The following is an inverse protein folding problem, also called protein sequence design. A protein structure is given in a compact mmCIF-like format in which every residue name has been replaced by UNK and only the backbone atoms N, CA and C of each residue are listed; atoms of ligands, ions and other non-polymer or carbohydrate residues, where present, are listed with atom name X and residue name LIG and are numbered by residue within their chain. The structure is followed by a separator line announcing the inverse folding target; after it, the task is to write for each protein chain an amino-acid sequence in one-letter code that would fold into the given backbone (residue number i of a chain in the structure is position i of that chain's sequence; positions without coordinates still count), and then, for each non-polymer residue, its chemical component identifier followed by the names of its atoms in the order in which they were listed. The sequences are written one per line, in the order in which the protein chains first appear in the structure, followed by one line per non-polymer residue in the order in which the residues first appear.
data_IF_060284449322
#
_entry.id   IF_060284449322
#
_cell.length_a   1.000
_cell.length_b   1.000
_cell.length_c   1.000
_cell.angle_alpha   90.00
_cell.angle_beta   90.00
_cell.angle_gamma   90.00
#
_symmetry.space_group_name_H-M   'P 1'
#
loop_
_entity.id
_entity.type
_entity.pdbx_description
1 polymer ?
#
# COMPACT_ATOMS: atom_id res chain seq x y z
N UNK A 1 3.35 29.33 36.32
CA UNK A 1 2.42 29.80 35.96
C UNK A 1 1.36 28.77 36.38
N UNK A 2 0.49 28.59 37.19
CA UNK A 2 -0.02 27.03 37.57
C UNK A 2 -0.78 26.54 35.89
N UNK A 3 -0.83 25.37 35.86
CA UNK A 3 -1.56 24.73 34.60
C UNK A 3 -2.60 25.01 34.42
N UNK A 4 -3.20 25.16 35.58
CA UNK A 4 -4.74 25.57 35.50
C UNK A 4 -5.61 26.97 35.04
N UNK A 5 -4.51 27.99 35.56
CA UNK A 5 -4.33 29.23 34.93
C UNK A 5 -4.18 29.14 33.74
N UNK A 6 -3.06 28.55 33.38
CA UNK A 6 -2.41 28.41 31.65
C UNK A 6 -3.84 28.55 30.83
N UNK A 7 -4.55 26.79 31.07
CA UNK A 7 -5.49 26.11 30.22
C UNK A 7 -6.91 27.52 30.44
N UNK A 8 -6.97 28.01 31.68
CA UNK A 8 -8.43 29.16 31.42
C UNK A 8 -8.13 30.52 30.45
N UNK A 9 -6.33 30.89 30.67
CA UNK A 9 -5.78 31.61 29.38
C UNK A 9 -5.99 31.42 28.11
N UNK A 10 -5.59 30.15 28.09
CA UNK A 10 -5.81 29.65 26.31
C UNK A 10 -7.13 29.24 26.23
N UNK A 11 -8.29 28.88 26.93
CA UNK A 11 -9.39 29.14 26.55
C UNK A 11 -10.22 30.34 26.22
N UNK A 12 -9.70 31.24 26.90
CA UNK A 12 -10.27 32.63 26.83
C UNK A 12 -9.96 33.27 25.34
N UNK A 13 -8.07 33.04 25.04
CA UNK A 13 -7.93 33.07 23.57
C UNK A 13 -8.53 32.74 22.94
N UNK A 14 -8.72 31.01 22.46
CA UNK A 14 -9.67 30.33 22.02
C UNK A 14 -11.35 30.82 21.60
N UNK A 15 -11.76 31.63 22.67
CA UNK A 15 -13.22 32.33 22.18
C UNK A 15 -13.32 33.39 21.55
N UNK A 16 -12.01 34.34 21.63
CA UNK A 16 -11.78 35.81 21.12
C UNK A 16 -10.61 35.73 19.86
N UNK A 17 -9.64 34.62 19.56
CA UNK A 17 -8.82 35.07 18.71
C UNK A 17 -9.77 34.92 17.03
N UNK A 18 -9.36 35.30 16.03
CA UNK A 18 -9.95 35.47 14.73
C UNK A 18 -9.74 34.31 14.26
N UNK A 19 -10.83 33.42 13.51
CA UNK A 19 -10.51 32.05 12.72
C UNK A 19 -9.70 31.95 11.94
N UNK A 20 -8.78 32.68 11.72
CA UNK A 20 -7.47 32.16 10.72
C UNK A 20 -6.28 32.65 11.83
N UNK A 21 -6.47 32.59 13.36
CA UNK A 21 -5.49 32.30 14.31
C UNK A 21 -6.06 30.80 14.64
N UNK A 22 -7.23 30.72 15.45
CA UNK A 22 -7.50 29.56 15.28
C UNK A 22 -7.17 28.47 14.61
N UNK A 23 -7.29 28.58 13.11
CA UNK A 23 -6.91 27.71 12.08
C UNK A 23 -5.13 27.06 12.41
N UNK A 24 -4.69 28.37 12.33
CA UNK A 24 -3.26 28.61 12.30
C UNK A 24 -2.88 27.59 13.49
N UNK A 25 -3.57 27.75 14.82
CA UNK A 25 -3.59 27.39 15.97
C UNK A 25 -3.57 25.47 16.00
N UNK A 26 -4.81 25.20 14.96
CA UNK A 26 -5.27 23.58 15.29
C UNK A 26 -3.86 22.91 13.62
N UNK A 27 -3.36 23.97 12.84
CA UNK A 27 -2.78 23.28 11.92
C UNK A 27 -1.25 23.10 12.42
N UNK A 28 -0.59 24.41 13.54
CA UNK A 28 0.54 23.86 14.57
C UNK A 28 0.79 23.40 14.98
N UNK A 29 -0.52 22.49 16.01
CA UNK A 29 -0.22 21.59 16.52
C UNK A 29 1.12 20.65 16.19
N UNK A 30 1.85 20.05 17.28
CA UNK A 30 2.93 19.33 17.07
C UNK A 30 2.46 17.88 16.95
N UNK A 31 2.62 16.96 15.94
CA UNK A 31 1.66 15.70 16.03
C UNK A 31 1.97 14.82 17.20
N UNK A 32 0.83 14.28 17.98
CA UNK A 32 0.76 14.00 19.13
C UNK A 32 2.13 12.74 19.43
N UNK A 33 2.66 13.48 20.18
CA UNK A 33 4.16 12.30 20.34
C UNK A 33 3.51 10.93 21.14
N UNK A 34 3.14 9.92 19.90
CA UNK A 34 2.93 8.36 20.42
C UNK A 34 3.54 7.60 19.43
N UNK A 35 5.09 7.53 20.06
CA UNK A 35 5.25 6.25 19.86
C UNK A 35 4.23 5.17 20.74
N UNK A 36 3.79 4.15 19.95
CA UNK A 36 3.05 3.42 20.26
C UNK A 36 2.52 2.93 21.68
N UNK A 37 2.63 3.59 22.80
CA UNK A 37 2.45 3.22 24.64
C UNK A 37 2.20 4.01 25.40
N UNK A 38 1.20 5.37 24.67
CA UNK A 38 0.66 6.41 25.92
C UNK A 38 -0.91 6.32 24.76
N UNK A 39 -1.87 6.30 24.15
CA UNK A 39 -2.58 6.40 23.59
C UNK A 39 -3.45 7.71 24.45
N UNK A 40 -3.31 7.47 25.69
CA UNK A 40 -4.54 8.16 26.86
C UNK A 40 -3.45 9.34 27.48
N UNK A 41 -2.24 9.91 27.49
CA UNK A 41 -1.71 11.08 28.05
C UNK A 41 -2.08 12.41 27.03
N UNK A 42 -2.05 12.68 25.79
CA UNK A 42 -2.48 14.20 25.13
C UNK A 42 -3.71 13.89 24.80
N UNK A 43 -4.65 13.53 24.70
CA UNK A 43 -6.39 13.50 24.26
C UNK A 43 -7.16 14.65 24.69
N UNK A 44 -6.33 14.31 26.24
CA UNK A 44 -7.52 14.93 27.17
C UNK A 44 -7.09 16.62 26.76
N UNK A 45 -5.90 17.28 26.81
CA UNK A 45 -5.84 18.72 26.99
C UNK A 45 -5.92 19.55 25.34
N UNK A 46 -6.15 18.70 24.43
CA UNK A 46 -6.38 19.42 23.30
C UNK A 46 -7.89 19.17 22.91
N UNK A 47 -8.63 18.56 24.04
CA UNK A 47 -10.07 18.01 23.53
C UNK A 47 -10.41 19.07 24.20
N UNK A 48 -10.70 19.99 25.50
CA UNK A 48 -11.55 21.14 25.86
C UNK A 48 -11.11 22.29 24.85
N UNK A 49 -10.02 22.86 24.48
CA UNK A 49 -9.68 23.86 23.48
C UNK A 49 -10.57 23.47 21.88
N UNK A 50 -10.59 22.19 21.91
CA UNK A 50 -11.55 21.79 20.31
C UNK A 50 -13.15 21.72 20.63
N UNK A 51 -13.01 22.09 22.06
CA UNK A 51 -14.62 21.91 22.37
C UNK A 51 -15.07 23.02 22.15
N UNK A 52 -14.13 24.23 22.70
CA UNK A 52 -14.08 25.91 22.54
C UNK A 52 -14.41 26.49 21.21
N UNK A 53 -13.71 26.02 20.18
CA UNK A 53 -13.43 26.23 19.22
C UNK A 53 -14.77 25.64 18.02
N UNK A 54 -15.19 24.43 18.30
CA UNK A 54 -16.41 23.87 18.35
C UNK A 54 -17.75 24.56 18.21
N UNK A 55 -17.99 25.17 19.78
CA UNK A 55 -18.67 26.14 20.14
C UNK A 55 -18.92 27.26 19.48
N UNK A 56 -17.70 27.70 18.46
CA UNK A 56 -17.52 28.79 17.65
C UNK A 56 -18.35 29.00 16.73
N UNK A 57 -18.82 27.84 15.70
CA UNK A 57 -19.77 27.39 14.70
C UNK A 57 -19.30 28.32 13.46
N UNK A 58 -18.04 28.57 13.25
CA UNK A 58 -17.29 29.14 12.57
C UNK A 58 -16.70 28.31 11.27
N UNK A 59 -16.84 28.44 9.79
CA UNK A 59 -16.64 27.45 8.85
C UNK A 59 -15.25 27.57 8.34
N UNK A 60 -14.40 28.25 8.78
CA UNK A 60 -13.08 28.14 8.84
C UNK A 60 -12.52 26.81 9.64
N UNK A 61 -12.91 27.47 11.00
CA UNK A 61 -12.73 26.79 12.47
C UNK A 61 -13.12 25.25 11.95
N UNK A 62 -14.25 25.12 11.76
CA UNK A 62 -14.93 24.41 11.51
C UNK A 62 -14.17 23.31 10.06
N UNK A 63 -14.03 23.80 9.43
CA UNK A 63 -12.66 22.98 8.39
C UNK A 63 -11.49 22.90 8.83
N UNK A 64 -10.93 23.36 9.80
CA UNK A 64 -9.80 23.51 10.54
C UNK A 64 -9.74 22.39 11.85
N UNK A 65 -10.73 22.19 12.28
CA UNK A 65 -11.02 21.02 12.95
C UNK A 65 -11.41 19.73 12.46
N UNK A 66 -12.00 20.10 11.06
CA UNK A 66 -12.34 18.73 10.45
C UNK A 66 -10.38 17.79 9.56
N UNK A 67 -9.54 18.85 9.59
CA UNK A 67 -8.21 18.46 9.05
C UNK A 67 -7.59 18.67 9.75
N UNK A 68 -7.48 18.91 11.14
CA UNK A 68 -6.45 18.62 12.19
C UNK A 68 -6.47 18.53 13.20
N UNK A 69 -8.01 17.72 13.70
CA UNK A 69 -8.93 18.20 14.99
C UNK A 69 -8.33 16.52 15.25
N UNK A 70 -8.49 16.15 17.05
CA UNK A 70 -8.16 15.03 17.28
C UNK A 70 -8.75 14.59 18.51
N UNK A 71 -9.70 15.47 18.54
CA UNK A 71 -11.03 14.49 19.49
C UNK A 71 -11.66 14.05 18.85
N UNK A 72 -12.16 12.34 18.72
CA UNK A 72 -13.39 11.52 18.38
C UNK A 72 -14.87 12.27 18.57
N UNK A 73 -14.64 12.80 19.99
CA UNK A 73 -16.34 13.62 20.28
C UNK A 73 -16.42 14.69 19.66
N UNK A 74 -15.08 15.73 19.47
CA UNK A 74 -15.19 17.09 18.09
C UNK A 74 -15.97 16.36 17.13
N UNK A 75 -15.29 15.46 17.08
CA UNK A 75 -15.38 15.38 15.24
C UNK A 75 -16.29 14.01 14.95
N UNK A 76 -17.16 13.82 15.97
CA UNK A 76 -18.69 13.19 15.98
C UNK A 76 -19.81 14.46 16.21
N UNK A 77 -19.63 15.32 16.56
CA UNK A 77 -20.31 16.98 16.69
C UNK A 77 -19.77 17.28 15.75
N UNK A 78 -19.29 17.62 15.48
CA UNK A 78 -18.62 18.07 14.19
C UNK A 78 -19.39 17.55 12.54
N UNK A 79 -19.46 16.53 12.68
CA UNK A 79 -19.47 15.75 11.61
C UNK A 79 -21.13 16.18 11.01
N UNK A 80 -21.96 15.92 12.13
CA UNK A 80 -23.47 15.99 11.60
C UNK A 80 -24.07 17.69 10.99
N UNK A 81 -23.11 18.74 10.90
CA UNK A 81 -23.52 20.00 10.90
C UNK A 81 -22.64 20.08 9.44
N UNK A 82 -21.14 19.04 8.70
CA UNK A 82 -20.44 18.99 7.55
C UNK A 82 -21.04 18.97 6.68
N UNK A 83 -20.90 20.02 5.57
CA UNK A 83 -20.95 19.78 4.53
C UNK A 83 -20.35 18.21 4.22
N UNK A 84 -20.33 17.60 2.72
CA UNK A 84 -20.21 16.08 2.20
C UNK A 84 -18.79 16.60 1.60
N UNK A 85 -17.92 17.58 1.71
CA UNK A 85 -16.38 17.69 0.95
C UNK A 85 -15.55 17.74 2.48
N UNK A 86 -16.00 18.55 3.53
CA UNK A 86 -15.59 18.58 4.57
C UNK A 86 -15.53 16.96 5.50
N UNK A 87 -16.78 16.34 5.24
CA UNK A 87 -16.70 15.36 6.00
C UNK A 87 -15.51 14.19 5.41
N UNK A 88 -15.59 14.33 4.26
CA UNK A 88 -14.78 13.33 3.30
C UNK A 88 -12.97 14.25 3.55
N UNK A 89 -12.87 15.31 4.25
CA UNK A 89 -11.10 15.63 4.71
C UNK A 89 -11.23 15.45 6.05
N UNK A 90 -12.20 15.62 7.07
CA UNK A 90 -12.20 14.75 8.29
C UNK A 90 -11.82 13.51 8.17
N UNK A 91 -12.29 12.56 7.52
CA UNK A 91 -12.22 11.08 7.18
C UNK A 91 -10.79 10.60 6.46
N UNK A 92 -9.68 11.89 6.03
CA UNK A 92 -9.10 11.24 4.98
C UNK A 92 -7.99 11.73 5.93
N UNK A 93 -8.12 12.43 7.37
CA UNK A 93 -7.11 13.35 7.66
C UNK A 93 -7.14 13.34 9.31
N UNK A 94 -8.30 12.58 9.76
CA UNK A 94 -8.45 12.08 11.40
C UNK A 94 -7.39 11.35 11.90
N UNK A 95 -6.44 11.83 13.17
CA UNK A 95 -5.45 11.34 14.00
C UNK A 95 -5.63 10.09 14.33
N UNK A 96 -6.61 9.74 14.82
CA UNK A 96 -7.18 8.21 15.23
C UNK A 96 -7.83 7.38 14.38
N UNK A 97 -7.36 7.69 12.69
CA UNK A 97 -8.24 7.07 11.75
C UNK A 97 -9.87 7.07 11.38
N UNK A 98 -10.19 7.60 12.84
CA UNK A 98 -11.80 7.17 13.19
C UNK A 98 -12.78 5.76 13.62
N UNK A 99 -13.06 5.15 13.69
CA UNK A 99 -13.24 4.27 13.71
C UNK A 99 -14.79 4.31 12.77
N UNK A 100 -15.09 2.86 12.59
CA UNK A 100 -16.77 2.67 11.93
C UNK A 100 -17.81 3.53 12.62
N UNK A 101 -17.58 3.33 14.17
CA UNK A 101 -18.62 3.31 15.22
C UNK A 101 -18.75 5.16 15.45
N UNK A 102 -17.05 5.71 15.12
CA UNK A 102 -17.14 7.30 15.25
C UNK A 102 -17.62 8.30 14.23
N UNK A 103 -17.96 7.50 12.94
CA UNK A 103 -18.61 8.34 11.89
C UNK A 103 -19.83 7.32 11.75
N UNK A 104 -20.31 6.86 12.15
CA UNK A 104 -21.61 6.24 12.15
C UNK A 104 -21.80 5.51 10.76
N UNK A 105 -20.63 4.91 9.94
CA UNK A 105 -20.53 3.94 8.93
C UNK A 105 -21.87 3.03 8.52
N UNK A 106 -21.62 2.55 9.56
CA UNK A 106 -23.25 1.53 10.34
C UNK A 106 -24.26 1.56 9.24
N UNK A 107 -24.78 3.23 9.40
CA UNK A 107 -25.98 3.66 9.15
C UNK A 107 -26.06 3.50 7.30
N UNK A 108 -25.29 3.59 6.49
CA UNK A 108 -24.65 3.99 5.81
C UNK A 108 -23.76 3.73 4.38
N UNK A 109 -23.29 2.61 4.52
CA UNK A 109 -22.45 1.78 3.25
C UNK A 109 -23.77 2.04 2.57
N UNK A 110 -23.43 2.93 1.45
CA UNK A 110 -24.76 3.13 0.56
C UNK A 110 -23.78 4.32 -0.70
N UNK A 111 -24.28 3.77 -1.95
CA UNK A 111 -23.78 4.77 -3.47
C UNK A 111 -23.55 6.04 -3.08
N UNK A 112 -24.40 6.73 -1.96
CA UNK A 112 -24.17 8.41 -1.86
C UNK A 112 -22.73 9.09 -0.72
N UNK A 113 -22.26 7.14 -0.26
CA UNK A 113 -20.89 7.98 0.61
C UNK A 113 -19.77 7.47 0.42
N UNK A 114 -19.84 6.84 -1.09
CA UNK A 114 -18.35 6.51 -1.08
C UNK A 114 -17.63 7.05 -1.61
N UNK A 115 -17.52 8.45 -1.40
CA UNK A 115 -16.19 9.32 -1.49
C UNK A 115 -15.84 9.38 0.02
N UNK A 116 -16.73 9.42 1.24
CA UNK A 116 -16.74 9.32 2.34
C UNK A 116 -15.75 7.99 2.81
N UNK A 117 -16.42 6.89 2.37
CA UNK A 117 -15.87 5.76 2.67
C UNK A 117 -14.28 5.80 1.79
N UNK A 118 -14.05 6.23 0.94
CA UNK A 118 -12.64 5.81 -0.06
C UNK A 118 -11.88 6.84 1.07
N UNK A 119 -12.22 7.94 1.23
CA UNK A 119 -11.38 9.25 2.27
C UNK A 119 -10.88 8.67 3.44
N UNK A 120 -12.50 7.52 3.68
CA UNK A 120 -11.83 7.25 5.41
C UNK A 120 -11.01 5.64 5.36
N UNK A 121 -10.92 4.98 4.11
CA UNK A 121 -10.16 3.86 3.61
C UNK A 121 -8.61 3.81 3.97
N UNK A 122 -8.74 5.37 2.76
CA UNK A 122 -7.05 5.67 2.44
C UNK A 122 -6.80 6.14 3.28
N UNK A 123 -7.67 6.89 4.64
CA UNK A 123 -6.32 7.64 6.12
C UNK A 123 -5.08 7.14 6.33
N UNK A 124 -4.41 7.27 6.23
CA UNK A 124 -2.86 6.21 6.46
C UNK A 124 -2.83 5.92 8.34
N UNK A 125 -3.70 6.66 8.92
CA UNK A 125 -4.10 6.51 10.49
C UNK A 125 -4.81 6.16 10.54
N UNK A 126 -5.51 5.30 9.97
CA UNK A 126 -6.52 3.97 10.29
C UNK A 126 -5.91 3.02 10.80
N UNK A 127 -6.68 2.59 11.81
CA UNK A 127 -6.01 1.52 12.88
C UNK A 127 -6.27 0.11 12.33
N UNK A 128 -5.20 -0.49 12.73
CA UNK A 128 -5.27 -1.97 11.96
C UNK A 128 -6.49 -3.11 12.29
N UNK A 129 -7.34 -2.57 13.77
CA UNK A 129 -8.72 -2.99 13.87
C UNK A 129 -9.74 -2.96 13.13
N UNK A 130 -9.25 -1.85 11.75
CA UNK A 130 -10.70 -1.35 11.09
C UNK A 130 -10.20 -2.17 10.15
N UNK A 131 -9.03 -2.16 9.44
CA UNK A 131 -8.96 -3.14 8.58
C UNK A 131 -8.90 -4.74 8.85
N UNK A 132 -8.76 -5.01 9.92
CA UNK A 132 -9.13 -6.61 10.16
C UNK A 132 -10.87 -6.62 10.82
N UNK A 133 -11.68 -5.34 11.13
CA UNK A 133 -13.15 -5.76 10.77
C UNK A 133 -13.47 -5.49 9.06
N UNK A 134 -12.59 -4.83 8.49
CA UNK A 134 -13.07 -4.45 6.87
C UNK A 134 -13.05 -6.46 6.20
N UNK A 135 -11.75 -7.02 6.43
CA UNK A 135 -11.10 -8.36 5.93
C UNK A 135 -12.07 -9.39 6.24
N UNK A 136 -12.24 -9.00 7.69
CA UNK A 136 -13.14 -10.36 8.14
C UNK A 136 -14.44 -10.26 8.21
N UNK A 137 -15.08 -8.74 7.49
CA UNK A 137 -16.52 -8.29 6.95
C UNK A 137 -17.12 -8.38 8.45
N UNK A 138 -16.72 -7.79 9.39
CA UNK A 138 -17.21 -7.87 10.51
C UNK A 138 -17.87 -5.98 11.68
N UNK A 139 -18.96 -6.64 12.04
CA UNK A 139 -19.50 -5.31 12.49
C UNK A 139 -20.17 -4.23 11.55
N UNK A 140 -19.86 -3.35 11.41
CA UNK A 140 -20.66 -2.37 9.89
C UNK A 140 -20.33 -3.12 8.55
N UNK A 141 -19.62 -4.01 8.15
CA UNK A 141 -18.87 -4.37 6.80
C UNK A 141 -20.14 -5.78 6.72
N UNK A 142 -20.85 -6.28 7.82
CA UNK A 142 -21.96 -7.15 7.61
C UNK A 142 -22.89 -7.61 7.03
N UNK A 143 -23.36 -5.87 6.66
CA UNK A 143 -24.52 -5.22 5.76
C UNK A 143 -24.15 -4.82 4.35
N UNK A 144 -22.76 -4.93 4.27
CA UNK A 144 -22.30 -4.39 2.65
C UNK A 144 -22.37 -5.57 1.86
N UNK A 145 -23.19 -4.56 0.61
CA UNK A 145 -23.24 -5.98 -0.86
C UNK A 145 -21.77 -6.12 -0.87
N UNK A 146 -21.58 -7.67 -1.87
CA UNK A 146 -20.36 -7.80 -2.74
C UNK A 146 -20.09 -6.88 -3.05
N UNK A 147 -20.47 -5.74 -3.84
CA UNK A 147 -19.63 -4.87 -4.81
C UNK A 147 -19.26 -3.78 -3.93
N UNK A 148 -20.06 -3.21 -2.80
CA UNK A 148 -19.59 -2.39 -1.82
C UNK A 148 -18.29 -3.08 -1.13
N UNK A 149 -18.13 -4.06 -0.70
CA UNK A 149 -16.86 -4.66 0.16
C UNK A 149 -15.73 -4.45 -0.59
N UNK A 150 -15.92 -4.97 -2.32
CA UNK A 150 -15.18 -5.07 -3.03
C UNK A 150 -14.19 -3.62 -3.38
N UNK A 151 -15.25 -2.61 -3.77
CA UNK A 151 -14.93 -1.14 -3.52
C UNK A 151 -13.75 -0.51 -2.48
N UNK A 152 -14.54 -0.86 -1.44
CA UNK A 152 -13.54 -1.04 -0.25
C UNK A 152 -12.15 -1.56 0.18
N UNK A 153 -12.22 -2.92 -0.44
CA UNK A 153 -11.02 -3.71 -0.63
C UNK A 153 -9.97 -3.01 -1.86
N UNK A 154 -10.75 -2.52 -2.70
CA UNK A 154 -9.81 -1.75 -3.54
C UNK A 154 -8.62 -0.90 -3.53
N UNK A 155 -9.95 0.06 -2.36
CA UNK A 155 -9.02 1.12 -1.76
C UNK A 155 -8.51 1.33 -0.64
N UNK A 156 -8.33 0.26 -0.27
CA UNK A 156 -7.98 0.10 0.97
C UNK A 156 -6.29 -0.44 0.30
N UNK A 157 -6.19 -1.60 -0.74
CA UNK A 157 -4.77 -1.59 -1.68
C UNK A 157 -4.12 -0.42 -1.75
N UNK A 158 -4.91 0.73 -1.89
CA UNK A 158 -4.37 2.03 -1.77
C UNK A 158 -3.49 2.71 -0.94
N UNK A 159 -3.53 2.05 0.49
CA UNK A 159 -3.50 2.89 1.81
C UNK A 159 -1.80 2.93 1.70
N UNK A 160 -1.38 3.45 2.26
CA UNK A 160 0.26 3.65 2.72
C UNK A 160 0.53 2.50 3.84
N UNK A 161 -0.07 2.49 4.60
CA UNK A 161 -0.77 1.38 6.03
C UNK A 161 -0.18 0.28 5.83
N UNK A 162 -0.64 -0.19 4.58
CA UNK A 162 -0.53 -1.61 4.06
C UNK A 162 0.71 -2.11 3.22
N UNK A 163 1.45 -0.86 2.74
CA UNK A 163 2.42 -0.84 1.63
C UNK A 163 3.88 -0.41 2.92
N UNK A 164 3.69 -0.13 4.19
CA UNK A 164 4.63 0.35 4.94
C UNK A 164 5.66 -0.76 5.59
N UNK A 165 6.36 -1.61 5.36
CA UNK A 165 7.38 -2.44 6.42
C UNK A 165 7.07 -2.24 7.84
N UNK A 166 6.87 -3.27 8.79
CA UNK A 166 7.47 -3.06 10.23
C UNK A 166 9.07 -2.41 10.28
N UNK A 167 9.53 -1.41 10.70
CA UNK A 167 10.38 -0.71 11.44
C UNK A 167 10.26 -0.51 13.31
N UNK A 168 10.74 -1.59 13.57
CA UNK A 168 11.32 -0.75 14.86
C UNK A 168 12.34 -1.96 15.02
N UNK A 169 13.00 -0.63 16.45
CA UNK A 169 14.39 -1.32 16.85
C UNK A 169 14.48 -1.89 18.10
N UNK A 170 13.02 -1.93 18.93
CA UNK A 170 12.85 -2.19 19.84
C UNK A 170 11.92 -3.92 19.72
N UNK A 171 12.39 -5.02 19.79
CA UNK A 171 11.56 -6.07 20.05
C UNK A 171 10.33 -6.63 20.59
N UNK A 172 9.61 -5.90 20.30
CA UNK A 172 7.98 -5.66 21.26
C UNK A 172 7.19 -6.72 20.71
N UNK A 173 7.15 -7.83 20.94
CA UNK A 173 6.45 -9.05 20.56
C UNK A 173 4.69 -8.78 20.57
N UNK A 174 4.50 -7.90 20.86
CA UNK A 174 3.27 -7.78 20.99
C UNK A 174 3.14 -6.40 19.57
N UNK A 175 3.55 -6.07 19.54
CA UNK A 175 3.41 -4.96 18.43
C UNK A 175 3.83 -5.61 17.00
N UNK A 176 4.52 -6.45 17.21
CA UNK A 176 5.05 -6.93 15.84
C UNK A 176 3.89 -8.26 15.79
N UNK A 177 3.18 -8.57 16.59
CA UNK A 177 2.27 -9.24 16.22
C UNK A 177 0.76 -8.86 15.63
N UNK A 178 0.75 -7.91 16.40
CA UNK A 178 -0.13 -6.92 16.00
C UNK A 178 -0.34 -6.22 14.62
N UNK A 179 0.65 -5.71 14.35
CA UNK A 179 1.34 -4.77 13.13
C UNK A 179 0.98 -6.19 12.29
N UNK A 180 1.25 -7.46 12.10
CA UNK A 180 1.50 -8.74 11.14
C UNK A 180 0.30 -8.99 11.07
N UNK A 181 -1.14 -9.22 11.86
CA UNK A 181 -2.16 -9.79 11.59
C UNK A 181 -3.06 -9.24 10.28
N UNK A 182 -3.06 -8.19 10.16
CA UNK A 182 -3.62 -7.50 8.80
C UNK A 182 -3.41 -7.82 7.88
N UNK A 183 -2.00 -8.34 7.71
CA UNK A 183 -1.93 -8.77 6.57
C UNK A 183 -2.16 -10.25 6.33
N UNK A 184 -1.99 -11.43 7.38
CA UNK A 184 -2.62 -12.55 7.29
C UNK A 184 -4.31 -12.19 7.21
N UNK A 185 -4.63 -11.55 7.62
CA UNK A 185 -6.00 -11.64 7.15
C UNK A 185 -6.78 -10.78 6.14
N UNK A 186 -5.65 -10.06 5.35
CA UNK A 186 -5.88 -9.80 4.07
C UNK A 186 -5.79 -10.76 3.38
N UNK A 187 -4.30 -11.47 2.89
CA UNK A 187 -4.04 -12.85 2.53
C UNK A 187 -5.14 -13.75 2.73
N UNK A 188 -5.95 -13.88 3.84
CA UNK A 188 -6.62 -14.96 4.09
C UNK A 188 -7.98 -14.71 3.22
N UNK A 189 -8.32 -13.50 2.52
CA UNK A 189 -9.51 -13.46 1.83
C UNK A 189 -9.40 -14.20 0.45
N UNK A 190 -7.92 -14.51 0.02
CA UNK A 190 -7.37 -15.47 -1.32
C UNK A 190 -8.20 -16.99 -0.95
N UNK A 191 -8.34 -17.52 0.45
CA UNK A 191 -8.71 -18.47 0.70
C UNK A 191 -10.52 -18.65 0.74
N UNK A 192 -11.07 -17.14 1.20
CA UNK A 192 -12.98 -17.58 1.63
C UNK A 192 -13.42 -16.58 0.19
N UNK A 193 -13.35 -15.99 -0.50
CA UNK A 193 -13.64 -14.83 -1.33
C UNK A 193 -14.55 -15.99 -2.36
N UNK A 194 -15.54 -15.47 -3.04
CA UNK A 194 -16.10 -16.43 -4.44
C UNK A 194 -14.82 -16.35 -5.22
N UNK A 195 -15.09 -17.53 -6.18
CA UNK A 195 -13.78 -17.63 -7.43
C UNK A 195 -14.35 -17.19 -8.48
N UNK A 196 -13.87 -16.05 -9.02
CA UNK A 196 -14.30 -15.22 -10.26
C UNK A 196 -13.62 -13.98 -10.35
N UNK A 197 -13.78 -13.88 -11.52
CA UNK A 197 -12.87 -12.79 -12.32
C UNK A 197 -12.65 -11.42 -11.58
N UNK A 198 -14.20 -11.01 -11.27
CA UNK A 198 -14.19 -9.63 -10.32
C UNK A 198 -13.58 -9.80 -9.09
N UNK A 199 -13.89 -10.80 -8.31
CA UNK A 199 -12.94 -10.97 -7.13
C UNK A 199 -11.51 -11.06 -7.42
N UNK A 200 -10.97 -11.89 -8.49
CA UNK A 200 -9.80 -11.95 -8.18
C UNK A 200 -8.85 -9.93 -8.84
N UNK A 201 -10.09 -9.34 -9.69
CA UNK A 201 -9.21 -7.97 -9.91
C UNK A 201 -9.52 -6.90 -8.59
N UNK A 202 -10.41 -7.69 -7.66
CA UNK A 202 -10.22 -7.03 -6.24
C UNK A 202 -9.35 -7.40 -5.31
N UNK A 203 -9.46 -8.55 -5.12
CA UNK A 203 -8.04 -9.06 -4.30
C UNK A 203 -6.33 -9.04 -5.24
N UNK A 204 -6.31 -8.74 -6.32
CA UNK A 204 -5.00 -8.04 -7.16
C UNK A 204 -5.15 -6.52 -6.57
N UNK A 205 -5.46 -5.59 -7.09
CA UNK A 205 -5.84 -4.46 -6.15
C UNK A 205 -5.41 -4.31 -5.02
N UNK A 206 -6.17 -4.89 -4.13
CA UNK A 206 -5.51 -5.11 -2.61
C UNK A 206 -4.48 -5.70 -2.21
N UNK A 207 -3.60 -6.27 -3.22
CA UNK A 207 -2.38 -7.20 -2.60
C UNK A 207 -1.12 -7.35 -2.98
N UNK A 208 -1.58 -5.97 -4.35
CA UNK A 208 -0.29 -5.68 -4.93
C UNK A 208 0.86 -5.15 -4.47
N UNK A 209 0.50 -3.71 -3.88
CA UNK A 209 1.24 -3.10 -2.82
C UNK A 209 1.37 -3.58 -1.25
N UNK A 210 0.78 -4.82 -0.77
CA UNK A 210 1.27 -5.00 0.37
C UNK A 210 2.24 -5.81 0.99
N UNK A 211 2.90 -5.30 2.08
CA UNK A 211 4.24 -6.26 2.52
C UNK A 211 4.05 -7.65 2.21
N UNK A 212 4.89 -8.34 1.82
CA UNK A 212 4.47 -9.96 1.55
C UNK A 212 5.21 -10.60 2.69
N UNK A 213 5.76 -10.06 3.61
CA UNK A 213 6.95 -10.56 4.48
C UNK A 213 5.63 -11.15 5.91
N UNK A 214 4.37 -11.24 5.87
CA UNK A 214 3.48 -11.65 6.61
C UNK A 214 2.41 -12.55 6.06
N UNK A 215 2.27 -13.56 5.90
CA UNK A 215 1.18 -14.51 5.59
C UNK A 215 1.20 -15.91 6.12
N UNK A 216 -0.09 -16.16 6.21
CA UNK A 216 0.18 -17.81 6.77
C UNK A 216 -1.39 -18.51 5.48
N UNK A 217 -0.68 -17.94 4.16
CA UNK A 217 -1.74 -18.68 3.27
C UNK A 217 -0.75 -19.91 2.60
N UNK A 218 -2.04 -21.06 2.23
CA UNK A 218 -1.28 -22.00 2.09
C UNK A 218 -1.26 -21.73 0.05
N UNK A 219 -0.09 -21.48 -0.04
CA UNK A 219 0.50 -20.68 -1.74
C UNK A 219 0.28 -21.79 -2.48
N UNK A 220 0.11 -22.86 -2.35
CA UNK A 220 -0.12 -24.38 -3.05
C UNK A 220 -1.77 -24.02 -3.80
N UNK A 221 -2.05 -24.33 -2.49
CA UNK A 221 -3.62 -24.43 -2.84
C UNK A 221 -4.08 -22.99 -3.42
N UNK A 222 -3.58 -21.62 -2.70
CA UNK A 222 -4.22 -20.62 -3.56
C UNK A 222 -4.46 -20.49 -5.06
N UNK A 223 -3.10 -21.14 -5.05
CA UNK A 223 -2.96 -21.03 -7.24
C UNK A 223 -3.19 -22.06 -7.66
N UNK A 224 -3.63 -23.09 -7.15
CA UNK A 224 -4.13 -24.22 -7.74
C UNK A 224 -6.32 -23.37 -7.81
N UNK A 225 -7.03 -22.24 -6.62
CA UNK A 225 -8.19 -22.11 -6.42
C UNK A 225 -8.38 -21.33 -7.51
N UNK A 226 -7.38 -20.23 -7.80
CA UNK A 226 -7.33 -19.40 -9.07
C UNK A 226 -7.22 -19.08 -10.07
N UNK A 227 -7.01 -20.74 -10.33
CA UNK A 227 -6.95 -21.11 -11.94
C UNK A 227 -8.32 -21.18 -12.77
N UNK A 228 -8.94 -19.93 -12.94
CA UNK A 228 -10.03 -19.96 -13.45
C UNK A 228 -10.00 -19.46 -15.23
N UNK A 229 -8.97 -19.21 -15.59
CA UNK A 229 -8.70 -18.72 -16.89
C UNK A 229 -8.99 -20.09 -18.08
N UNK A 230 -9.27 -20.21 -18.85
CA UNK A 230 -9.23 -20.56 -20.31
C UNK A 230 -8.12 -20.96 -20.55
N UNK A 231 -8.02 -22.54 -20.58
CA UNK A 231 -6.13 -22.72 -21.33
C UNK A 231 -6.10 -21.68 -22.37
N UNK A 232 -6.72 -21.34 -23.41
CA UNK A 232 -6.03 -20.59 -24.97
C UNK A 232 -5.52 -19.08 -23.68
N UNK A 233 -7.08 -18.30 -22.53
CA UNK A 233 -6.04 -16.88 -22.01
C UNK A 233 -4.61 -17.08 -21.62
N UNK A 234 -3.89 -18.19 -21.28
CA UNK A 234 -2.39 -18.18 -21.26
C UNK A 234 -1.88 -18.01 -22.03
N UNK A 235 -2.34 -17.98 -23.72
CA UNK A 235 -1.82 -18.02 -24.89
C UNK A 235 -1.59 -16.82 -25.35
N UNK A 236 -2.56 -16.03 -24.67
CA UNK A 236 -2.47 -14.55 -24.68
C UNK A 236 -1.07 -13.49 -24.72
N UNK A 237 -1.17 -12.45 -25.59
CA UNK A 237 0.07 -11.72 -25.37
C UNK A 237 -0.15 -11.03 -23.85
N UNK A 238 0.82 -10.53 -23.58
CA UNK A 238 0.91 -10.26 -21.53
C UNK A 238 0.26 -9.35 -21.38
N UNK A 239 -0.31 -8.12 -22.21
CA UNK A 239 -0.62 -7.51 -21.67
C UNK A 239 -2.28 -7.21 -21.84
N UNK A 240 -2.83 -8.90 -22.18
CA UNK A 240 -4.55 -9.36 -22.05
C UNK A 240 -4.25 -10.46 -21.05
N UNK A 241 -3.49 -10.76 -20.17
CA UNK A 241 -3.81 -11.56 -19.22
C UNK A 241 -5.37 -11.45 -18.13
N UNK A 242 -6.06 -12.29 -18.08
CA UNK A 242 -6.98 -12.21 -16.83
C UNK A 242 -6.71 -11.35 -15.37
N UNK A 243 -7.70 -11.18 -14.97
CA UNK A 243 -7.57 -10.69 -13.43
C UNK A 243 -6.87 -11.55 -12.23
N UNK A 244 -7.48 -12.85 -13.10
CA UNK A 244 -6.85 -14.02 -11.98
C UNK A 244 -5.21 -14.01 -12.36
N UNK A 245 -4.54 -14.23 -13.35
CA UNK A 245 -3.52 -13.93 -13.62
C UNK A 245 -2.33 -13.46 -12.84
N UNK A 246 -3.20 -12.08 -12.59
CA UNK A 246 -2.16 -11.30 -12.14
C UNK A 246 -2.22 -11.40 -10.66
N UNK A 247 -3.40 -12.34 -9.74
CA UNK A 247 -3.30 -12.41 -8.68
C UNK A 247 -2.72 -13.46 -8.51
N UNK A 248 -2.64 -14.25 -9.26
CA UNK A 248 -1.76 -15.79 -9.13
C UNK A 248 -0.13 -15.27 -9.26
N UNK A 249 0.26 -14.44 -9.67
CA UNK A 249 1.69 -14.20 -9.68
C UNK A 249 1.84 -12.95 -8.35
N UNK A 250 0.76 -12.68 -7.62
CA UNK A 250 1.05 -11.91 -6.81
C UNK A 250 1.33 -13.10 -5.20
N UNK A 251 0.00 -13.98 -5.25
CA UNK A 251 0.47 -15.27 -4.77
C UNK A 251 2.00 -16.02 -4.78
N UNK A 252 2.23 -16.19 -5.73
CA UNK A 252 3.02 -17.11 -6.07
C UNK A 252 4.34 -16.16 -5.89
N UNK A 253 4.42 -14.91 -5.94
CA UNK A 253 5.67 -14.04 -5.10
C UNK A 253 6.22 -14.42 -3.54
N UNK A 254 4.78 -14.89 -2.55
CA UNK A 254 5.05 -15.15 -1.19
C UNK A 254 5.92 -16.42 -0.84
N UNK A 255 6.47 -17.25 -2.25
CA UNK A 255 7.43 -18.22 -1.82
C UNK A 255 8.25 -17.60 -2.53
N UNK A 256 9.59 -18.24 -1.92
CA UNK A 256 11.06 -17.84 -2.51
C UNK A 256 11.12 -18.41 -4.12
N UNK A 257 11.72 -17.63 -4.67
CA UNK A 257 12.19 -18.14 -6.10
C UNK A 257 12.77 -19.29 -6.55
N UNK A 258 12.59 -20.22 -7.07
CA UNK A 258 12.86 -21.69 -6.84
C UNK A 258 12.63 -22.06 -8.34
N UNK A 259 12.99 -23.33 -8.55
CA UNK A 259 13.39 -23.86 -9.97
C UNK A 259 12.11 -24.45 -10.27
N UNK A 260 11.08 -24.81 -8.96
CA UNK A 260 9.79 -25.53 -9.41
C UNK A 260 8.70 -24.62 -10.01
N UNK A 261 8.91 -23.17 -9.87
CA UNK A 261 8.35 -21.88 -10.26
C UNK A 261 8.81 -21.73 -11.75
N UNK A 262 9.92 -21.83 -12.31
CA UNK A 262 10.46 -21.89 -13.58
C UNK A 262 9.99 -22.63 -14.16
N UNK A 263 10.03 -23.90 -13.76
CA UNK A 263 9.13 -25.30 -13.95
C UNK A 263 8.04 -24.88 -14.44
N UNK A 264 7.27 -24.37 -13.98
CA UNK A 264 5.84 -24.73 -13.84
C UNK A 264 5.41 -23.93 -15.32
N UNK A 265 4.13 -24.85 -15.67
CA UNK A 265 3.11 -24.88 -16.30
C UNK A 265 2.26 -23.81 -16.49
N UNK A 266 2.00 -22.83 -15.33
CA UNK A 266 1.29 -21.85 -14.97
C UNK A 266 2.38 -20.50 -15.37
N UNK A 267 2.01 -19.49 -16.05
CA UNK A 267 2.91 -18.33 -16.63
C UNK A 267 2.77 -17.18 -15.56
N UNK A 268 1.71 -17.19 -14.96
CA UNK A 268 1.73 -16.28 -13.79
C UNK A 268 2.73 -16.66 -12.55
N UNK A 269 2.65 -18.21 -12.55
CA UNK A 269 3.80 -18.27 -11.21
C UNK A 269 5.32 -18.29 -11.75
N UNK A 270 5.76 -18.51 -13.26
CA UNK A 270 6.62 -17.42 -13.80
C UNK A 270 7.30 -16.76 -14.82
N UNK A 271 6.21 -15.72 -14.48
CA UNK A 271 6.19 -14.36 -13.73
C UNK A 271 6.84 -13.62 -12.42
N UNK A 272 6.25 -14.19 -11.16
CA UNK A 272 6.29 -13.66 -10.31
C UNK A 272 8.01 -14.59 -10.03
N UNK A 273 8.63 -15.50 -10.49
CA UNK A 273 9.93 -16.23 -10.59
C UNK A 273 10.43 -14.57 -11.11
N UNK A 274 10.04 -14.57 -12.62
CA UNK A 274 11.20 -13.47 -13.12
C UNK A 274 11.55 -12.50 -12.38
N UNK A 275 10.49 -11.72 -11.80
CA UNK A 275 10.51 -10.74 -10.61
C UNK A 275 11.49 -10.90 -9.53
N UNK A 276 11.84 -12.35 -9.24
CA UNK A 276 12.37 -12.10 -7.64
C UNK A 276 13.83 -12.96 -7.73
N UNK A 277 14.26 -13.67 -8.96
CA UNK A 277 15.12 -14.52 -9.11
C UNK A 277 16.26 -13.73 -8.44
N UNK A 278 17.57 -14.85 -7.91
CA UNK A 278 19.14 -14.45 -7.61
C UNK A 278 19.61 -14.86 -8.61
N UNK A 279 20.23 -13.68 -9.63
CA UNK A 279 21.09 -14.19 -10.49
C UNK A 279 22.57 -15.22 -10.38
N UNK A 280 23.14 -15.08 -9.15
CA UNK A 280 23.90 -16.31 -9.10
C UNK A 280 23.75 -17.63 -8.57
N UNK A 281 22.02 -18.07 -8.26
CA UNK A 281 21.39 -19.14 -8.59
C UNK A 281 21.09 -19.63 -9.93
N UNK A 282 20.77 -18.87 -10.60
CA UNK A 282 20.57 -18.87 -11.54
C UNK A 282 20.91 -17.70 -12.89
N UNK A 283 22.23 -18.03 -13.07
CA UNK A 283 22.93 -17.97 -13.95
C UNK A 283 22.78 -17.50 -15.98
N UNK A 284 22.21 -18.65 -15.63
CA UNK A 284 21.64 -18.86 -17.42
C UNK A 284 20.33 -18.22 -17.38
N UNK A 285 19.81 -17.19 -16.59
CA UNK A 285 18.50 -16.55 -17.19
C UNK A 285 18.22 -15.77 -18.30
N UNK A 286 19.00 -15.25 -18.92
CA UNK A 286 19.13 -14.60 -20.19
C UNK A 286 18.14 -15.35 -21.08
N UNK A 287 18.24 -17.11 -21.22
CA UNK A 287 17.62 -17.82 -22.15
C UNK A 287 16.30 -18.05 -21.66
N UNK A 288 15.86 -17.66 -20.50
CA UNK A 288 14.46 -17.56 -20.57
C UNK A 288 13.27 -16.72 -21.38
N UNK A 289 14.21 -15.92 -21.96
CA UNK A 289 13.49 -15.27 -22.96
C UNK A 289 13.00 -16.34 -24.13
N UNK A 290 13.91 -17.72 -24.49
CA UNK A 290 13.03 -18.27 -25.72
C UNK A 290 12.10 -19.01 -24.79
N UNK A 291 11.54 -19.14 -23.76
CA UNK A 291 10.65 -20.05 -22.96
C UNK A 291 9.48 -19.06 -23.12
N UNK A 292 9.85 -17.71 -22.47
CA UNK A 292 8.52 -17.11 -22.74
C UNK A 292 8.55 -15.32 -22.85
N UNK A 293 9.61 -15.21 -23.66
CA UNK A 293 9.55 -14.03 -24.88
C UNK A 293 8.75 -13.04 -23.89
N UNK A 294 7.81 -12.11 -24.88
CA UNK A 294 8.18 -10.37 -24.38
C UNK A 294 7.54 -10.96 -22.13
N UNK A 295 6.54 -11.78 -22.09
CA UNK A 295 6.67 -12.16 -20.94
C UNK A 295 7.79 -11.70 -20.06
N UNK A 296 8.83 -12.82 -20.03
CA UNK A 296 9.53 -12.92 -19.56
C UNK A 296 10.53 -11.49 -19.15
N UNK A 297 10.63 -10.86 -20.46
CA UNK A 297 11.39 -9.39 -20.25
C UNK A 297 10.52 -8.68 -19.34
N UNK A 298 8.75 -8.32 -19.60
CA UNK A 298 8.08 -7.48 -18.37
C UNK A 298 8.28 -7.92 -17.26
N UNK A 299 8.91 -8.73 -16.66
CA UNK A 299 8.98 -9.26 -15.62
C UNK A 299 10.27 -9.38 -14.65
N UNK A 300 10.95 -9.29 -16.08
CA UNK A 300 12.68 -9.87 -14.98
C UNK A 300 13.34 -8.46 -14.90
N UNK A 301 13.08 -7.14 -16.26
CA UNK A 301 13.37 -5.79 -15.77
C UNK A 301 12.85 -5.36 -14.07
N UNK A 302 11.45 -5.88 -14.10
CA UNK A 302 11.56 -5.27 -12.33
C UNK A 302 12.20 -6.15 -11.38
N UNK A 303 13.48 -6.90 -11.16
CA UNK A 303 14.02 -8.06 -10.55
C UNK A 303 14.93 -7.23 -10.26
N UNK A 304 15.30 -6.09 -9.01
CA UNK A 304 16.22 -5.02 -8.35
C UNK A 304 17.45 -6.01 -8.36
N UNK A 305 17.66 -7.36 -8.15
CA UNK A 305 18.78 -8.07 -8.18
C UNK A 305 19.54 -7.64 -9.49
N UNK A 306 19.18 -7.64 -10.24
CA UNK A 306 20.08 -7.12 -11.78
C UNK A 306 20.20 -6.14 -12.40
N UNK A 307 19.88 -4.96 -11.41
CA UNK A 307 20.09 -3.72 -11.49
C UNK A 307 21.69 -3.95 -10.34
N UNK A 308 21.78 -4.22 -9.65
CA UNK A 308 22.86 -3.93 -8.75
C UNK A 308 24.55 -4.24 -9.34
N UNK A 309 25.04 -5.04 -10.39
CA UNK A 309 26.15 -5.16 -11.06
C UNK A 309 25.55 -4.95 -12.34
N UNK A 310 27.17 -4.48 -12.74
CA UNK A 310 27.28 -3.17 -14.44
C UNK A 310 27.18 -5.12 -15.17
N UNK A 311 27.86 -6.05 -15.00
CA UNK A 311 27.23 -7.62 -15.77
C UNK A 311 25.44 -8.21 -15.88
N UNK A 312 25.16 -8.01 -14.67
CA UNK A 312 23.89 -8.12 -14.97
C UNK A 312 22.91 -7.34 -15.48
N UNK A 313 23.14 -5.97 -15.35
CA UNK A 313 22.61 -4.70 -15.95
C UNK A 313 23.10 -5.31 -17.73
N UNK A 314 24.42 -4.91 -18.06
CA UNK A 314 24.28 -5.02 -19.39
C UNK A 314 23.84 -6.52 -20.05
N UNK A 315 23.56 -7.81 -19.65
CA UNK A 315 22.86 -8.73 -19.93
C UNK A 315 21.47 -8.44 -20.05
N UNK A 316 20.57 -7.54 -19.18
CA UNK A 316 19.52 -6.88 -19.31
C UNK A 316 19.04 -6.25 -20.47
N UNK A 317 19.96 -5.57 -20.48
CA UNK A 317 19.99 -4.35 -21.89
C UNK A 317 19.81 -5.92 -23.10
N UNK A 318 21.28 -6.29 -23.26
CA UNK A 318 20.91 -7.60 -24.22
C UNK A 318 20.06 -7.91 -24.43
N UNK A 319 19.20 -8.24 -23.55
CA UNK A 319 17.96 -9.61 -23.34
C UNK A 319 16.96 -8.00 -23.69
N UNK A 320 16.51 -6.96 -23.62
CA UNK A 320 15.71 -6.17 -23.84
C UNK A 320 15.72 -6.12 -25.12
N UNK A 321 17.69 -5.88 -26.07
CA UNK A 321 17.26 -5.98 -27.68
C UNK A 321 16.85 -7.49 -28.63
N UNK A 322 16.97 -8.51 -27.64
CA UNK A 322 16.69 -9.72 -28.23
C UNK A 322 15.31 -9.72 -28.15
N UNK A 323 14.06 -9.17 -27.86
CA UNK A 323 12.77 -8.91 -27.56
C UNK A 323 12.29 -9.25 -28.59
N UNK A 324 11.62 -10.19 -29.28
CA UNK A 324 10.45 -10.05 -30.60
C UNK A 324 10.27 -8.85 -30.51
N UNK A 325 10.26 -8.17 -32.05
CA UNK A 325 9.82 -7.11 -31.87
C UNK A 325 8.90 -6.69 -33.20
N UNK A 326 8.27 -7.35 -34.00
CA UNK A 326 7.53 -7.35 -35.15
C UNK A 326 7.10 -6.32 -35.92
N UNK A 327 6.52 -5.16 -34.98
CA UNK A 327 6.43 -3.96 -35.22
C UNK A 327 7.40 -2.78 -34.90
N UNK A 328 8.80 -2.99 -34.83
CA UNK A 328 9.08 -2.06 -34.59
C UNK A 328 9.35 -0.73 -34.04
N UNK A 329 8.22 -1.04 -32.93
CA UNK A 329 8.01 -0.17 -31.42
C UNK A 329 8.85 -0.07 -30.86
N UNK A 330 10.28 -0.61 -30.69
CA UNK A 330 11.27 -0.39 -29.69
C UNK A 330 10.53 -0.54 -28.51
N UNK A 331 10.08 -1.14 -27.72
CA UNK A 331 9.23 -1.06 -26.43
C UNK A 331 10.07 -1.97 -25.33
N UNK A 332 10.34 -3.21 -25.72
CA UNK A 332 11.44 -3.70 -24.71
C UNK A 332 12.81 -3.03 -24.80
N UNK A 333 13.55 -2.22 -25.33
CA UNK A 333 14.18 -1.35 -25.21
C UNK A 333 13.98 0.26 -24.81
N UNK A 334 13.17 0.71 -25.06
CA UNK A 334 12.24 1.77 -24.33
C UNK A 334 12.27 1.74 -22.40
N UNK A 335 11.53 0.49 -22.23
CA UNK A 335 11.42 -0.22 -21.02
C UNK A 335 12.49 -0.33 -19.80
N UNK A 336 13.72 -1.08 -20.53
CA UNK A 336 14.64 -0.88 -20.26
C UNK A 336 15.23 0.18 -20.02
N UNK A 337 15.24 1.53 -20.62
CA UNK A 337 15.97 2.47 -20.30
C UNK A 337 15.30 3.46 -19.57
N UNK A 338 13.43 3.39 -19.19
CA UNK A 338 12.90 3.91 -18.42
C UNK A 338 12.95 3.50 -16.64
N UNK A 339 13.44 2.07 -16.97
CA UNK A 339 13.63 1.51 -15.74
C UNK A 339 15.31 1.54 -15.39
N UNK A 340 15.98 1.65 -16.12
CA UNK A 340 17.34 2.36 -15.92
C UNK A 340 17.59 3.88 -15.60
N UNK A 341 16.62 4.92 -15.81
CA UNK A 341 16.40 5.92 -15.53
C UNK A 341 15.80 6.13 -13.81
N UNK A 342 15.62 5.47 -13.68
CA UNK A 342 14.75 5.22 -12.09
C UNK A 342 15.34 4.54 -11.65
N UNK A 343 16.00 3.53 -11.57
CA UNK A 343 17.38 2.94 -10.92
C UNK A 343 18.34 3.96 -10.72
N UNK A 344 18.61 4.45 -11.63
CA UNK A 344 19.53 5.86 -11.25
C UNK A 344 19.07 6.52 -10.65
N UNK A 345 18.35 7.11 -10.09
CA UNK A 345 17.64 8.06 -9.17
C UNK A 345 17.51 7.34 -8.12
N UNK A 346 17.08 6.52 -8.07
CA UNK A 346 16.23 5.69 -7.00
C UNK A 346 18.02 5.00 -5.51
N UNK A 347 18.85 4.41 -6.50
CA UNK A 347 20.16 3.79 -6.09
C UNK A 347 21.61 4.41 -7.16
N UNK A 348 21.74 5.48 -6.86
CA UNK A 348 22.42 6.14 -7.52
C UNK A 348 24.17 5.49 -7.48
N UNK A 349 24.08 4.74 -6.13
CA UNK A 349 25.61 3.80 -5.66
C UNK A 349 25.26 2.31 -6.39
N UNK A 350 24.56 2.06 -7.11
CA UNK A 350 24.47 0.62 -7.91
C UNK A 350 25.00 1.30 -9.20
N UNK A 351 25.62 2.73 -9.79
CA UNK A 351 25.74 3.12 -11.08
C UNK A 351 27.05 3.86 -11.02
N UNK A 352 26.84 4.10 -9.76
CA UNK A 352 28.88 4.31 -9.66
C UNK A 352 29.61 3.58 -10.14
N UNK A 353 30.62 4.46 -10.88
CA UNK A 353 31.48 3.16 -11.47
C UNK A 353 32.55 2.87 -10.65
N UNK A 354 32.69 0.93 -10.62
CA UNK A 354 33.57 -0.01 -10.11
C UNK A 354 34.98 1.06 -10.43
N UNK A 355 35.72 1.30 -9.03
CA UNK A 355 37.29 2.30 -10.08
C UNK A 355 37.83 0.90 -10.60
N UNK A 356 38.21 1.19 -12.22
CA UNK A 356 39.12 0.58 -12.74
C UNK A 356 39.94 -0.70 -11.77
N UNK A 357 39.79 -1.82 -11.41
CA UNK A 357 40.71 -2.52 -11.00
C UNK A 357 42.38 -2.66 -12.38
N UNK A 358 43.10 -2.01 -11.73
CA UNK A 358 44.73 -1.54 -12.79
C UNK A 358 44.35 -2.57 -13.78
N UNK A 359 44.22 -2.24 -14.63
CA UNK A 359 44.38 -3.15 -15.92
C UNK A 359 46.16 -3.77 -15.71
N UNK A 360 46.33 -5.34 -15.34
CA UNK A 360 47.57 -5.42 -14.83
C UNK A 360 48.85 -5.02 -16.15
N UNK A 361 49.35 -4.25 -15.61
CA UNK A 361 50.37 -3.85 -16.10
C UNK A 361 51.22 -5.04 -16.96
N UNK A 362 50.63 -4.69 -18.44
CA UNK A 362 52.11 -5.45 -19.35
C UNK A 362 53.59 -5.44 -19.16
N UNK A 363 54.28 -6.50 -18.69
CA UNK A 363 55.57 -6.27 -18.59
C UNK A 363 56.19 -6.60 -19.69
N UNK A 364 56.70 -5.41 -20.49
CA UNK A 364 57.20 -5.74 -21.95
C UNK A 364 58.87 -6.43 -21.55
N UNK A 365 58.99 -7.13 -22.23
CA UNK A 365 60.30 -8.09 -21.60
C UNK A 365 60.71 -7.70 -23.16
#
# INVERSE_FOLDING_TARGET
MHEHIKGIVENRFFEVCTPEMAYAWLRDQPPAKGLYRNRYSRIGEASDHEKVLLDRNDPLIDYGLARYGRSDEVAEALYVRLGHADRCVMRACHESGGGPETFNIAGKISSDAQEEMKSWVTNPNIGDDAFSALFNREGVFEKATDDQWMNLLQWAGTNQRLATPYESAFLDGWDDYSYRKVFHEAWKLAESVPVTQEWAGTLDALLQNMVPEAHDLDVSKALERWRIDDPENESKAWHSQSRSWYLRTHVARLDKASASQLASDDSAVRAAFYSSFNPQSFPKWPTYLEKDGELFFHYVVNNEMLWRTTEDRQKLSDVAWSVPDPGSHMDAPNLFRAFEERMRTQHPDWFAEEPEEAAPRRKWF
#
